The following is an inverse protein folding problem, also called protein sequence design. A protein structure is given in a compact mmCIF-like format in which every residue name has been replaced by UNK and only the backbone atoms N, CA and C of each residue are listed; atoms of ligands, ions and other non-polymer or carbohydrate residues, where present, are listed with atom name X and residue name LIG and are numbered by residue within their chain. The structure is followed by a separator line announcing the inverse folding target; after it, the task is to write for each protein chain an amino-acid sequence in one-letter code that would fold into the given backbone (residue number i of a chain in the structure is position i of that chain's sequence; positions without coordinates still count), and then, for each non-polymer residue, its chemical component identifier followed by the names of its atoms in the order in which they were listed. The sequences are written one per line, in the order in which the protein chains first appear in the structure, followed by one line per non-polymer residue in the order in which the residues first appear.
data_IF_309755261688
#
_entry.id   IF_309755261688
#
_cell.length_a   1.000
_cell.length_b   1.000
_cell.length_c   1.000
_cell.angle_alpha   90.00
_cell.angle_beta   90.00
_cell.angle_gamma   90.00
#
_symmetry.space_group_name_H-M   'P 1'
#
loop_
_entity.id
_entity.type
_entity.pdbx_description
1 polymer ?
#
# COMPACT_ATOMS: atom_id res chain seq x y z
N UNK A 1 -12.10 22.10 -7.36
CA UNK A 1 -11.34 23.07 -6.59
C UNK A 1 -11.47 22.52 -5.17
N UNK A 2 -10.43 22.32 -4.62
CA UNK A 2 -10.42 22.47 -3.37
C UNK A 2 -10.71 23.39 -2.81
N UNK A 3 -11.64 23.19 -1.01
CA UNK A 3 -11.73 23.78 -0.45
C UNK A 3 -10.49 24.47 0.01
N UNK A 4 -10.59 25.79 0.42
CA UNK A 4 -9.22 25.70 1.11
C UNK A 4 -9.72 25.89 2.65
N UNK A 5 -8.90 24.76 3.54
CA UNK A 5 -9.45 24.75 4.56
C UNK A 5 -8.85 25.55 5.64
N UNK A 6 -9.51 25.82 6.83
CA UNK A 6 -8.51 27.00 7.46
C UNK A 6 -7.68 25.98 9.00
N UNK A 7 -6.56 26.52 9.60
CA UNK A 7 -6.50 25.48 10.47
C UNK A 7 -6.75 24.75 11.52
N UNK A 8 -8.36 25.79 11.97
CA UNK A 8 -8.72 25.65 12.80
C UNK A 8 -10.04 24.34 12.38
N UNK A 9 -10.51 24.29 11.28
CA UNK A 9 -11.21 23.51 10.36
C UNK A 9 -10.69 21.87 9.95
N UNK A 10 -9.45 22.80 10.13
CA UNK A 10 -8.70 21.28 9.56
C UNK A 10 -8.49 20.11 10.96
N UNK A 11 -7.69 21.15 11.93
CA UNK A 11 -7.92 20.37 13.52
C UNK A 11 -9.29 19.69 13.64
N UNK A 12 -10.03 20.41 13.71
CA UNK A 12 -11.06 20.08 14.34
C UNK A 12 -11.46 18.69 13.42
N UNK A 13 -11.24 18.41 11.86
CA UNK A 13 -11.59 17.42 11.22
C UNK A 13 -10.48 16.51 11.49
N UNK A 14 -9.18 16.77 11.39
CA UNK A 14 -8.21 16.06 12.16
C UNK A 14 -8.64 15.22 13.29
N UNK A 15 -9.01 15.70 14.66
CA UNK A 15 -9.82 15.50 15.68
C UNK A 15 -10.82 14.35 15.35
N UNK A 16 -11.73 14.83 14.86
CA UNK A 16 -13.58 14.06 14.24
C UNK A 16 -12.73 12.41 13.72
N UNK A 17 -11.97 12.41 12.60
CA UNK A 17 -11.31 11.88 12.21
C UNK A 17 -10.68 10.12 13.29
N UNK A 18 -10.08 10.95 14.17
CA UNK A 18 -9.23 9.90 15.19
C UNK A 18 -9.75 9.48 16.23
N UNK A 19 -11.30 10.63 16.79
CA UNK A 19 -12.16 10.10 17.30
C UNK A 19 -12.55 8.63 16.71
N UNK A 20 -13.18 8.67 15.69
CA UNK A 20 -13.60 7.66 14.69
C UNK A 20 -12.76 6.51 14.65
N UNK A 21 -11.97 6.55 14.88
CA UNK A 21 -10.29 5.36 14.77
C UNK A 21 -10.04 5.51 13.50
N UNK A 22 -9.52 6.50 12.73
CA UNK A 22 -8.68 6.92 11.24
C UNK A 22 -7.66 7.52 12.39
N UNK A 23 -6.18 7.63 10.82
CA UNK A 23 -5.17 8.43 11.72
C UNK A 23 -5.68 10.32 11.28
N UNK A 24 -4.98 10.66 12.70
CA UNK A 24 -5.43 12.34 12.77
C UNK A 24 -4.32 12.46 11.15
N UNK A 25 -4.33 13.63 10.99
CA UNK A 25 -4.18 14.35 9.48
C UNK A 25 -2.48 14.16 9.66
N UNK A 26 -1.90 14.87 11.27
CA UNK A 26 -0.36 14.36 11.77
C UNK A 26 0.10 13.23 11.46
N UNK A 27 -0.77 12.10 11.81
CA UNK A 27 -0.38 10.73 11.78
C UNK A 27 0.05 10.50 10.51
N UNK A 28 -1.37 10.64 9.77
CA UNK A 28 -1.65 10.65 8.28
C UNK A 28 -0.05 10.70 7.50
N UNK A 29 0.37 12.24 7.87
CA UNK A 29 1.41 12.80 7.37
C UNK A 29 2.61 12.02 7.18
N UNK A 30 2.87 12.03 9.11
CA UNK A 30 3.68 10.89 9.31
C UNK A 30 4.26 9.50 8.80
N UNK A 31 2.76 8.86 8.54
CA UNK A 31 2.49 8.17 7.69
C UNK A 31 3.62 8.12 6.27
N UNK A 32 2.97 8.50 5.71
CA UNK A 32 2.95 9.27 4.50
C UNK A 32 4.60 9.02 4.25
N UNK A 33 5.80 9.81 5.03
CA UNK A 33 7.22 10.05 5.02
C UNK A 33 7.49 8.69 5.13
N UNK A 34 7.09 7.85 5.80
CA UNK A 34 7.39 6.22 5.88
C UNK A 34 7.04 4.99 4.57
N UNK A 35 6.27 6.08 3.58
CA UNK A 35 6.15 5.01 2.60
C UNK A 35 7.00 5.73 1.03
N UNK A 36 7.86 4.76 1.15
CA UNK A 36 8.40 4.85 0.11
C UNK A 36 8.27 3.79 -1.31
N UNK A 37 8.68 4.26 -2.41
CA UNK A 37 8.35 3.35 -3.84
C UNK A 37 9.16 1.63 -3.35
N UNK A 38 8.68 0.74 -3.73
CA UNK A 38 9.49 -0.44 -3.50
C UNK A 38 9.05 -1.43 -5.00
N UNK A 39 10.10 -2.16 -5.14
CA UNK A 39 9.29 -3.10 -6.21
C UNK A 39 8.44 -4.55 -5.16
N UNK A 40 7.74 -5.19 -5.70
CA UNK A 40 6.99 -6.17 -5.11
C UNK A 40 6.88 -7.13 -6.29
N UNK A 41 7.62 -8.16 -5.57
CA UNK A 41 7.28 -9.70 -6.28
C UNK A 41 6.85 -10.63 -6.09
N UNK A 42 5.61 -10.73 -6.59
CA UNK A 42 4.42 -11.98 -6.33
C UNK A 42 4.33 -13.18 -6.68
N UNK A 43 5.16 -14.26 -6.15
CA UNK A 43 5.21 -15.31 -6.66
C UNK A 43 3.52 -16.35 -6.53
N UNK A 44 3.28 -17.04 -7.20
CA UNK A 44 2.14 -17.56 -7.51
C UNK A 44 2.09 -19.35 -7.73
N UNK A 45 1.33 -19.98 -7.17
CA UNK A 45 1.69 -21.33 -6.80
C UNK A 45 1.52 -21.91 -8.77
N UNK A 46 0.71 -21.62 -9.46
CA UNK A 46 1.17 -22.29 -10.99
C UNK A 46 2.47 -21.88 -11.52
N UNK A 47 3.51 -21.03 -10.72
CA UNK A 47 4.97 -20.82 -11.28
C UNK A 47 5.21 -19.34 -11.55
N UNK A 48 4.31 -18.73 -11.72
CA UNK A 48 4.05 -17.24 -12.53
C UNK A 48 4.81 -16.31 -11.50
N UNK A 49 4.98 -14.94 -11.59
CA UNK A 49 4.61 -14.22 -11.03
C UNK A 49 4.86 -12.74 -11.44
N UNK A 50 4.17 -11.81 -10.71
CA UNK A 50 4.24 -10.53 -10.78
C UNK A 50 4.81 -9.68 -10.47
N UNK A 51 5.14 -8.52 -11.19
CA UNK A 51 6.33 -7.66 -10.53
C UNK A 51 5.29 -6.02 -10.14
N UNK A 52 5.52 -5.55 -9.72
CA UNK A 52 4.65 -3.79 -9.50
C UNK A 52 5.05 -3.34 -8.81
N UNK A 53 5.44 -1.88 -9.35
CA UNK A 53 6.20 -0.84 -8.59
C UNK A 53 4.79 -0.12 -7.30
N UNK A 54 5.27 -0.21 -6.07
CA UNK A 54 4.39 0.44 -5.11
C UNK A 54 5.04 1.01 -4.34
N UNK A 55 3.84 2.40 -3.53
CA UNK A 55 4.06 3.37 -2.56
C UNK A 55 3.29 2.72 -1.62
N UNK A 56 4.60 2.23 -0.34
CA UNK A 56 3.88 2.02 0.92
C UNK A 56 5.03 1.59 1.64
N UNK A 57 4.45 1.29 3.39
CA UNK A 57 5.84 0.54 3.96
C UNK A 57 5.57 -0.84 3.99
N UNK A 58 6.68 -1.52 4.14
CA UNK A 58 6.60 -3.02 3.51
C UNK A 58 5.61 -3.71 4.36
N UNK A 59 4.77 -3.27 5.72
CA UNK A 59 4.22 -3.62 6.57
C UNK A 59 2.53 -3.67 5.63
N UNK A 60 2.08 -2.59 5.05
CA UNK A 60 1.18 -2.92 4.67
C UNK A 60 0.97 -3.75 3.28
N UNK A 61 2.38 -3.72 2.67
CA UNK A 61 2.52 -4.38 1.44
C UNK A 61 2.77 -5.95 1.40
N UNK A 62 3.16 -6.19 2.52
CA UNK A 62 2.63 -7.76 3.29
C UNK A 62 1.74 -8.36 3.48
N UNK A 63 0.45 -7.35 4.34
CA UNK A 63 -0.88 -6.98 4.37
C UNK A 63 -1.48 -7.24 3.52
N UNK A 64 -1.34 -6.74 2.35
CA UNK A 64 -2.05 -6.28 0.92
C UNK A 64 -1.52 -7.90 0.26
N UNK A 65 -0.93 -8.31 -0.04
CA UNK A 65 -0.30 -9.58 -0.61
C UNK A 65 0.27 -10.74 0.41
N UNK A 66 -0.83 -10.73 1.56
CA UNK A 66 -1.10 -11.88 2.20
C UNK A 66 -0.64 -13.28 1.80
N UNK A 67 0.59 -14.26 2.11
CA UNK A 67 0.80 -15.37 1.65
C UNK A 67 -0.72 -16.28 2.00
N UNK A 68 -0.89 -17.69 0.99
CA UNK A 68 -1.62 -17.88 1.48
C UNK A 68 -3.50 -17.35 0.72
N UNK A 69 -3.31 -16.26 0.43
CA UNK A 69 -4.72 -15.30 -0.47
C UNK A 69 -4.34 -15.59 -1.73
N UNK A 70 -5.49 -15.71 -2.11
CA UNK A 70 -5.50 -15.47 -3.98
C UNK A 70 -5.87 -14.35 -5.22
N UNK A 71 -4.50 -14.01 -5.55
CA UNK A 71 -4.52 -13.32 -6.56
C UNK A 71 -5.36 -13.59 -7.85
N UNK A 72 -6.37 -12.67 -8.39
CA UNK A 72 -6.86 -12.65 -9.63
C UNK A 72 -6.13 -12.74 -10.92
N UNK A 73 -5.78 -13.53 -11.75
CA UNK A 73 -4.67 -13.16 -13.08
C UNK A 73 -5.76 -14.21 -14.03
N UNK A 74 -6.92 -13.94 -14.31
CA UNK A 74 -7.74 -13.92 -15.31
C UNK A 74 -7.66 -12.63 -15.83
N UNK A 75 -8.04 -12.84 -17.34
CA UNK A 75 -8.23 -11.46 -18.14
C UNK A 75 -9.65 -11.02 -18.76
N UNK A 76 -10.33 -12.17 -19.05
CA UNK A 76 -11.55 -12.85 -19.41
C UNK A 76 -12.60 -13.14 -18.53
N UNK A 77 -12.14 -14.19 -17.41
CA UNK A 77 -12.92 -14.37 -16.47
C UNK A 77 -11.59 -14.39 -15.18
N UNK A 78 -12.56 -14.78 -13.75
CA UNK A 78 -11.71 -14.81 -12.78
C UNK A 78 -10.79 -16.47 -13.28
N UNK A 79 -9.62 -15.79 -12.43
CA UNK A 79 -8.78 -17.25 -12.48
C UNK A 79 -7.74 -16.79 -11.23
N UNK A 80 -8.66 -17.05 -10.01
CA UNK A 80 -7.84 -17.05 -8.65
C UNK A 80 -6.35 -17.84 -8.28
N UNK A 81 -5.44 -17.43 -8.43
CA UNK A 81 -4.10 -18.52 -7.90
C UNK A 81 -3.89 -17.75 -6.41
N UNK A 82 -3.41 -18.91 -5.69
CA UNK A 82 -3.19 -18.47 -4.51
C UNK A 82 -1.16 -17.75 -4.63
N UNK A 83 -0.99 -16.88 -3.73
CA UNK A 83 0.24 -16.80 -3.52
C UNK A 83 0.76 -17.04 -2.20
N UNK A 84 2.54 -17.42 -2.93
CA UNK A 84 3.11 -18.62 -1.82
C UNK A 84 4.64 -17.71 -1.64
N UNK A 85 4.59 -17.00 -2.07
CA UNK A 85 5.62 -15.55 -1.81
C UNK A 85 5.48 -14.33 -1.89
N UNK A 86 6.02 -13.55 -1.54
CA UNK A 86 6.40 -12.23 -1.47
C UNK A 86 7.71 -11.69 -1.40
N UNK A 87 8.39 -11.04 -2.08
CA UNK A 87 9.93 -10.37 -2.14
C UNK A 87 9.41 -9.05 -2.26
N UNK A 88 10.21 -7.97 -1.38
CA UNK A 88 10.06 -6.72 -1.72
C UNK A 88 11.30 -6.72 -2.05
N UNK A 89 11.73 -5.41 -2.82
CA UNK A 89 13.09 -5.23 -3.39
C UNK A 89 13.11 -3.64 -3.09
N UNK A 90 14.01 -3.07 -2.30
CA UNK A 90 14.40 -1.48 -1.95
C UNK A 90 14.73 -1.46 -3.76
N UNK A 91 14.08 0.00 -4.06
CA UNK A 91 14.38 0.79 -5.00
C UNK A 91 15.34 1.47 -4.77
N UNK A 92 16.51 1.79 -3.49
CA UNK A 92 17.75 1.89 -3.33
C UNK A 92 18.70 2.76 -4.67
N UNK A 93 18.10 4.15 -4.62
CA UNK A 93 18.23 4.85 -6.06
C UNK A 93 19.63 4.56 -6.28
N UNK A 94 20.26 3.53 -7.44
CA UNK A 94 21.64 4.08 -8.17
C UNK A 94 21.16 5.16 -8.77
N UNK A 95 21.25 6.48 -8.00
CA UNK A 95 21.60 7.81 -8.43
C UNK A 95 23.17 7.93 -9.38
N UNK A 96 23.21 7.55 -10.21
CA UNK A 96 24.54 7.73 -11.65
C UNK A 96 25.91 7.18 -10.44
#
# INVERSE_FOLDING_TARGET
MSKSWTPEELAAASAAMKAEGHMSYEEFCAYLERCTEKVVVVHLADGDAITTRIHGTEQDIRGYYRIGSCLNMGAAGDRLVEIVAVDIVDVSGNTT
#
